data_IF_970967679078
#
_entry.id   IF_970967679078
#
_cell.length_a   1.000
_cell.length_b   1.000
_cell.length_c   1.000
_cell.angle_alpha   90.00
_cell.angle_beta   90.00
_cell.angle_gamma   90.00
#
_symmetry.space_group_name_H-M   'P 1'
#
loop_
_entity.id
_entity.type
_entity.pdbx_description
1 polymer ?
#
# COMPACT_ATOMS: atom_id res chain seq x y z
N UNK A 1 2.12 -18.85 -34.94
CA UNK A 1 2.50 -19.47 -33.94
C UNK A 1 2.29 -21.27 -34.04
N UNK A 2 3.75 -21.71 -33.75
CA UNK A 2 3.68 -23.17 -33.73
C UNK A 2 3.22 -24.22 -32.99
N UNK A 3 2.50 -25.22 -32.82
CA UNK A 3 1.71 -25.96 -31.66
C UNK A 3 2.64 -26.18 -31.10
N UNK A 4 4.07 -25.81 -31.21
CA UNK A 4 4.99 -26.12 -29.71
C UNK A 4 5.02 -25.24 -28.19
N UNK A 5 4.68 -23.87 -29.57
CA UNK A 5 4.65 -22.43 -28.99
C UNK A 5 3.10 -22.44 -27.95
N UNK A 6 1.86 -23.15 -28.54
CA UNK A 6 0.94 -22.90 -27.75
C UNK A 6 0.54 -23.79 -26.71
N UNK A 7 1.50 -25.12 -26.78
CA UNK A 7 1.93 -25.95 -25.40
C UNK A 7 2.35 -25.20 -24.39
N UNK A 8 4.02 -24.89 -25.08
CA UNK A 8 4.70 -23.76 -23.60
C UNK A 8 3.33 -22.45 -23.05
N UNK A 9 2.60 -22.37 -23.71
CA UNK A 9 1.54 -21.43 -23.63
C UNK A 9 0.81 -21.54 -22.38
N UNK A 10 0.13 -22.96 -22.84
CA UNK A 10 -0.78 -23.64 -21.86
C UNK A 10 -0.03 -24.06 -20.55
N UNK A 11 1.33 -24.73 -20.19
CA UNK A 11 1.82 -25.02 -19.47
C UNK A 11 2.13 -23.62 -18.45
N UNK A 12 2.44 -22.75 -18.93
CA UNK A 12 2.84 -21.39 -18.90
C UNK A 12 1.04 -20.88 -17.99
N UNK A 13 0.07 -21.05 -18.82
CA UNK A 13 -1.22 -20.46 -18.13
C UNK A 13 -1.95 -21.42 -16.90
N UNK A 14 -1.53 -23.06 -16.52
CA UNK A 14 -1.59 -23.39 -15.55
C UNK A 14 -0.56 -22.91 -14.34
N UNK A 15 0.64 -22.51 -14.84
CA UNK A 15 1.52 -22.15 -13.61
C UNK A 15 1.15 -20.77 -13.36
N UNK A 16 0.53 -19.83 -14.18
CA UNK A 16 0.19 -18.76 -13.92
C UNK A 16 -0.98 -18.82 -13.01
N UNK A 17 -2.00 -19.71 -13.22
CA UNK A 17 -3.29 -20.01 -12.63
C UNK A 17 -2.88 -20.56 -11.11
N UNK A 18 -1.56 -21.18 -10.73
CA UNK A 18 -1.02 -21.60 -9.53
C UNK A 18 0.01 -20.73 -9.23
N UNK A 19 0.52 -19.71 -10.07
CA UNK A 19 1.53 -18.84 -9.23
C UNK A 19 0.86 -17.50 -9.03
N UNK A 20 0.02 -17.25 -9.71
CA UNK A 20 -0.81 -15.94 -9.44
C UNK A 20 -2.00 -16.63 -8.47
N UNK A 21 -1.44 -15.97 -6.93
CA UNK A 21 -2.92 -16.13 -6.06
C UNK A 21 -3.47 -15.50 -5.93
N UNK A 22 -5.01 -15.74 -6.78
CA UNK A 22 -5.85 -14.97 -7.59
C UNK A 22 -6.80 -15.20 -6.22
N UNK A 23 -6.55 -14.09 -5.13
CA UNK A 23 -7.48 -14.18 -4.05
C UNK A 23 -8.87 -13.65 -4.33
N UNK A 24 -8.99 -12.89 -6.05
CA UNK A 24 -10.25 -12.50 -6.63
C UNK A 24 -11.40 -13.68 -7.21
N UNK A 25 -12.10 -13.83 -6.12
CA UNK A 25 -12.71 -14.72 -6.99
C UNK A 25 -13.19 -15.08 -8.41
N UNK A 26 -13.81 -13.54 -8.37
CA UNK A 26 -14.71 -13.12 -9.83
C UNK A 26 -13.36 -13.46 -11.13
N UNK A 27 -12.42 -12.84 -10.72
CA UNK A 27 -11.22 -13.27 -11.91
C UNK A 27 -10.98 -14.75 -11.95
N UNK A 28 -11.11 -15.80 -10.96
CA UNK A 28 -10.70 -16.99 -11.25
C UNK A 28 -11.99 -17.67 -11.56
N UNK A 29 -13.38 -16.72 -11.47
CA UNK A 29 -14.80 -17.57 -12.46
C UNK A 29 -14.55 -17.32 -13.74
N UNK A 30 -14.09 -15.65 -14.45
CA UNK A 30 -13.85 -15.96 -15.40
C UNK A 30 -12.61 -16.44 -16.23
N UNK A 31 -11.34 -16.81 -15.63
CA UNK A 31 -10.55 -17.81 -16.03
C UNK A 31 -11.35 -18.87 -16.41
N UNK A 32 -11.67 -19.52 -15.67
CA UNK A 32 -12.24 -21.33 -15.53
C UNK A 32 -13.26 -20.94 -16.26
N UNK A 33 -13.89 -20.19 -17.13
CA UNK A 33 -14.75 -19.35 -17.88
C UNK A 33 -14.42 -20.06 -19.51
N UNK A 34 -13.42 -19.11 -19.61
CA UNK A 34 -12.43 -19.22 -20.78
C UNK A 34 -11.78 -20.51 -21.26
N UNK A 35 -11.49 -21.03 -19.79
CA UNK A 35 -10.39 -21.93 -20.49
C UNK A 35 -10.90 -23.55 -20.92
N UNK A 36 -13.00 -23.20 -19.74
CA UNK A 36 -13.75 -24.11 -20.44
C UNK A 36 -14.27 -24.25 -22.35
N UNK A 37 -14.43 -22.85 -22.15
CA UNK A 37 -14.76 -22.11 -23.70
C UNK A 37 -13.32 -22.90 -24.91
N UNK A 38 -12.28 -22.69 -24.34
CA UNK A 38 -11.07 -23.05 -24.91
C UNK A 38 -11.11 -24.84 -25.38
N UNK A 39 -11.54 -25.62 -24.41
CA UNK A 39 -11.59 -26.90 -24.29
C UNK A 39 -12.87 -27.15 -25.72
N UNK A 40 -13.61 -26.40 -25.55
CA UNK A 40 -14.86 -26.46 -26.27
C UNK A 40 -15.10 -26.66 -28.10
N UNK A 41 -14.03 -25.23 -27.93
CA UNK A 41 -13.89 -24.90 -29.32
C UNK A 41 -12.80 -24.96 -29.57
N UNK A 42 -12.24 -24.95 -31.18
CA UNK A 42 -11.05 -25.00 -32.02
C UNK A 42 -10.43 -23.63 -31.93
N UNK A 43 -11.16 -22.34 -31.71
CA UNK A 43 -10.21 -20.80 -31.64
C UNK A 43 -9.18 -21.20 -30.27
N UNK A 44 -8.51 -22.08 -30.18
CA UNK A 44 -8.00 -22.07 -28.63
C UNK A 44 -7.28 -20.36 -28.66
N UNK A 45 -5.99 -20.59 -29.96
CA UNK A 45 -5.37 -19.24 -29.88
C UNK A 45 -6.22 -17.76 -29.17
N UNK A 46 -7.32 -17.62 -29.40
CA UNK A 46 -8.44 -16.61 -29.39
C UNK A 46 -8.65 -16.64 -27.44
N UNK A 47 -9.00 -17.74 -27.11
CA UNK A 47 -8.92 -17.92 -25.73
C UNK A 47 -7.90 -17.57 -24.58
N UNK A 48 -6.75 -18.30 -25.43
CA UNK A 48 -5.36 -17.48 -24.66
C UNK A 48 -5.23 -15.96 -24.68
N UNK A 49 -5.61 -15.68 -25.70
CA UNK A 49 -5.11 -14.12 -25.74
C UNK A 49 -6.32 -13.80 -24.71
N UNK A 50 -7.07 -13.73 -24.86
CA UNK A 50 -8.40 -13.23 -23.65
C UNK A 50 -7.61 -13.63 -22.48
N UNK A 51 -7.47 -14.87 -22.09
CA UNK A 51 -6.83 -15.04 -20.77
C UNK A 51 -5.50 -14.11 -20.23
N UNK A 52 -4.96 -13.98 -21.46
CA UNK A 52 -3.45 -13.51 -21.14
C UNK A 52 -4.10 -11.75 -20.75
N UNK A 53 -5.14 -10.82 -21.77
CA UNK A 53 -5.32 -10.02 -21.42
C UNK A 53 -6.00 -9.74 -19.81
N UNK A 54 -7.04 -10.66 -19.75
CA UNK A 54 -7.55 -10.88 -18.27
C UNK A 54 -6.11 -10.91 -17.17
N UNK A 55 -5.50 -11.71 -17.66
CA UNK A 55 -4.25 -11.61 -16.37
C UNK A 55 -3.75 -9.99 -16.31
N UNK A 56 -3.49 -9.50 -17.69
CA UNK A 56 -2.55 -8.59 -17.82
C UNK A 56 -3.48 -7.16 -16.76
N UNK A 57 -4.63 -6.89 -17.24
CA UNK A 57 -5.76 -5.84 -16.67
C UNK A 57 -5.68 -5.83 -14.96
N UNK A 58 -5.91 -7.16 -14.50
CA UNK A 58 -5.30 -6.91 -12.86
C UNK A 58 -3.87 -6.74 -12.59
N UNK A 59 -2.76 -7.65 -13.13
CA UNK A 59 -1.86 -6.48 -12.81
C UNK A 59 -1.77 -5.07 -12.92
N UNK A 60 -2.39 -4.59 -14.00
CA UNK A 60 -2.28 -3.02 -13.90
C UNK A 60 -3.08 -1.96 -12.88
N UNK A 61 -3.91 -3.27 -11.99
CA UNK A 61 -4.72 -2.41 -10.73
C UNK A 61 -4.09 -2.73 -10.09
N UNK A 62 -2.47 -2.39 -9.72
CA UNK A 62 -1.63 -1.98 -8.65
C UNK A 62 -2.21 -0.57 -7.99
N UNK A 63 -2.81 -0.12 -7.21
CA UNK A 63 -3.02 1.06 -6.73
C UNK A 63 -1.41 1.73 -6.58
N UNK A 64 -1.07 2.49 -7.28
CA UNK A 64 0.06 3.31 -6.95
C UNK A 64 -0.50 4.67 -6.18
N UNK A 65 0.29 4.84 -5.07
CA UNK A 65 0.63 5.61 -3.87
C UNK A 65 1.40 6.93 -4.10
N UNK A 66 0.95 8.22 -4.80
CA UNK A 66 1.61 9.18 -5.12
C UNK A 66 1.52 10.25 -4.42
N UNK A 67 2.35 11.35 -3.77
CA UNK A 67 2.38 12.54 -3.24
C UNK A 67 3.12 13.63 -4.13
N UNK A 68 1.99 14.64 -4.49
CA UNK A 68 2.12 15.94 -5.26
C UNK A 68 3.73 16.57 -4.83
N UNK A 69 3.75 16.91 -3.71
CA UNK A 69 4.31 17.35 -2.71
C UNK A 69 5.31 17.27 -1.87
N UNK A 70 6.61 17.11 -2.35
CA UNK A 70 7.40 16.29 -0.99
C UNK A 70 8.50 17.18 -1.13
N UNK A 71 8.69 17.97 0.45
CA UNK A 71 10.08 18.49 0.34
C UNK A 71 11.70 18.03 -0.16
N UNK A 72 12.10 18.48 -0.56
CA UNK A 72 13.42 17.60 -1.22
C UNK A 72 14.59 16.85 -0.14
N UNK A 73 14.18 17.25 0.70
CA UNK A 73 15.33 16.64 2.23
C UNK A 73 14.60 15.32 2.57
N UNK A 74 13.63 15.27 2.35
CA UNK A 74 12.83 14.11 3.07
C UNK A 74 12.24 13.42 2.01
N UNK A 75 12.39 13.50 0.18
CA UNK A 75 11.82 12.86 -0.92
C UNK A 75 12.14 11.40 -0.48
N UNK A 76 13.37 10.94 -0.84
CA UNK A 76 13.70 10.16 -1.12
C UNK A 76 13.41 8.74 0.02
N UNK A 77 13.41 9.39 1.80
CA UNK A 77 12.63 8.32 2.45
C UNK A 77 11.13 8.43 2.26
N UNK A 78 10.34 9.09 1.86
CA UNK A 78 8.84 9.04 1.20
C UNK A 78 8.86 8.61 0.31
N UNK A 79 9.62 8.02 -0.72
CA UNK A 79 9.59 7.52 -1.73
C UNK A 79 9.71 5.65 -1.62
N UNK A 80 10.98 5.71 -0.79
CA UNK A 80 10.93 4.71 -0.53
C UNK A 80 10.11 3.57 0.29
N UNK A 81 9.33 4.56 1.14
CA UNK A 81 8.35 3.82 2.38
C UNK A 81 7.12 3.62 1.40
N UNK A 82 6.89 4.49 0.15
CA UNK A 82 5.54 4.71 -0.80
C UNK A 82 5.84 3.46 -1.17
N UNK A 83 6.94 3.08 -1.88
CA UNK A 83 7.34 1.87 -2.58
C UNK A 83 7.37 0.64 -2.09
N UNK A 84 7.45 0.60 -0.99
CA UNK A 84 7.41 -0.36 0.10
C UNK A 84 5.93 -0.64 0.46
N UNK A 85 4.96 0.85 0.76
CA UNK A 85 3.67 0.17 0.84
C UNK A 85 3.11 -0.29 -0.02
N UNK A 86 2.99 -0.07 -1.16
CA UNK A 86 2.39 -0.79 -2.88
C UNK A 86 2.70 -1.78 -2.60
N UNK A 87 4.11 -2.51 -2.36
CA UNK A 87 4.09 -4.08 -2.32
C UNK A 87 3.67 -4.81 -1.15
N UNK A 88 3.13 -4.16 -0.12
CA UNK A 88 2.32 -4.50 1.26
C UNK A 88 1.49 -4.61 0.81
N UNK A 89 0.80 -3.69 0.38
CA UNK A 89 -0.52 -3.63 0.30
C UNK A 89 -1.02 -4.88 -1.08
N UNK A 90 -0.11 -5.07 -2.12
CA UNK A 90 -0.47 -5.93 -3.07
C UNK A 90 -0.54 -7.79 -2.88
N UNK A 91 0.75 -7.57 -1.12
CA UNK A 91 0.68 -8.64 -0.80
C UNK A 91 -0.23 -8.75 0.37
N UNK A 92 -1.18 -8.16 0.64
CA UNK A 92 -2.55 -8.20 1.25
C UNK A 92 -1.59 -7.82 2.52
N UNK A 93 -0.58 -7.47 3.07
CA UNK A 93 0.55 -6.98 4.19
C UNK A 93 -0.57 -6.07 4.92
N UNK A 94 -1.44 -5.93 5.08
CA UNK A 94 -2.07 -5.08 5.35
C UNK A 94 -1.76 -4.50 6.85
N UNK A 95 -1.16 -4.90 7.89
CA UNK A 95 -0.55 -4.49 9.07
C UNK A 95 0.53 -3.74 8.98
N UNK A 96 1.33 -4.21 7.54
CA UNK A 96 2.83 -3.94 7.37
C UNK A 96 2.17 -2.23 6.87
N UNK A 97 1.49 -2.19 6.24
CA UNK A 97 0.41 -0.78 5.64
C UNK A 97 0.36 0.41 6.13
N UNK A 98 -0.35 -0.34 7.99
CA UNK A 98 -0.39 0.40 8.87
C UNK A 98 0.95 0.98 9.42
N UNK A 99 1.96 0.55 9.65
CA UNK A 99 3.30 1.01 10.34
C UNK A 99 3.91 1.51 9.28
N UNK A 100 3.84 1.25 7.60
CA UNK A 100 4.39 1.97 7.29
C UNK A 100 4.02 3.73 7.00
N UNK A 101 2.41 3.80 7.08
CA UNK A 101 1.53 4.99 6.86
C UNK A 101 1.85 5.65 8.25
N UNK A 102 2.40 5.17 9.68
CA UNK A 102 3.00 5.51 10.51
C UNK A 102 4.26 6.45 10.66
N UNK A 103 4.96 5.53 9.51
CA UNK A 103 6.56 5.98 9.42
C UNK A 103 6.28 7.34 8.67
N UNK A 104 5.45 7.38 7.62
CA UNK A 104 5.53 8.22 6.28
C UNK A 104 5.11 9.51 7.53
N UNK A 105 3.89 9.62 8.32
CA UNK A 105 4.09 10.61 9.24
C UNK A 105 4.55 11.44 10.05
N UNK A 106 5.52 10.12 10.51
CA UNK A 106 6.57 10.67 11.12
C UNK A 106 7.55 11.18 10.43
N UNK A 107 8.05 10.85 9.31
CA UNK A 107 8.51 11.53 8.64
C UNK A 107 8.29 13.15 7.91
N UNK A 108 7.11 13.04 8.05
CA UNK A 108 6.42 14.43 7.56
C UNK A 108 6.03 15.66 8.71
N UNK A 109 5.80 15.12 9.88
CA UNK A 109 5.75 16.50 11.39
C UNK A 109 7.55 16.25 11.61
N UNK A 110 8.30 15.48 12.05
CA UNK A 110 9.66 15.82 11.97
C UNK A 110 10.58 16.68 10.94
N UNK A 111 10.08 16.55 9.81
CA UNK A 111 9.83 17.64 8.49
C UNK A 111 9.90 19.06 9.10
N UNK A 112 8.11 19.27 9.63
CA UNK A 112 7.43 19.82 9.96
C UNK A 112 8.12 20.57 11.14
N UNK A 113 7.95 20.10 11.66
CA UNK A 113 8.77 20.69 13.07
C UNK A 113 9.91 21.29 13.07
N UNK A 114 10.84 20.93 11.83
CA UNK A 114 11.88 21.27 11.51
C UNK A 114 11.92 23.09 11.24
N UNK A 115 10.95 22.81 9.87
CA UNK A 115 10.57 24.20 9.01
C UNK A 115 10.19 24.87 10.38
N UNK A 116 9.20 24.77 11.45
CA UNK A 116 8.59 25.85 12.07
C UNK A 116 9.50 26.49 13.16
N UNK A 117 10.71 25.46 13.17
CA UNK A 117 12.04 25.84 14.77
C UNK A 117 13.02 25.76 14.36
N UNK A 118 13.75 25.11 13.07
CA UNK A 118 14.84 24.95 12.58
C UNK A 118 15.64 24.20 13.32
N UNK A 119 15.10 23.23 14.62
CA UNK A 119 16.02 22.39 15.42
C UNK A 119 15.23 21.55 14.54
N UNK A 120 16.45 20.48 14.35
CA UNK A 120 16.29 18.84 14.15
C UNK A 120 15.63 17.94 15.36
N UNK A 121 14.86 17.54 15.46
CA UNK A 121 14.68 16.71 16.70
C UNK A 121 14.99 14.96 16.23
N UNK A 122 15.42 14.87 15.76
CA UNK A 122 16.48 13.40 15.36
C UNK A 122 17.47 13.66 16.26
N UNK A 123 18.46 14.75 15.82
CA UNK A 123 19.89 14.70 16.50
C UNK A 123 19.75 15.00 18.04
N UNK A 124 18.43 14.92 18.43
CA UNK A 124 18.52 15.56 19.90
C UNK A 124 17.37 13.88 20.80
N UNK A 125 16.66 13.46 19.93
CA UNK A 125 15.62 12.64 20.41
C UNK A 125 15.50 12.03 19.16
N UNK A 126 16.26 10.64 18.97
CA UNK A 126 16.01 9.94 18.10
C UNK A 126 15.26 9.17 18.11
N UNK A 127 13.82 8.40 17.45
CA UNK A 127 13.31 7.28 18.09
C UNK A 127 11.83 8.11 18.65
N UNK A 128 11.83 9.22 18.74
CA UNK A 128 10.46 10.31 19.29
C UNK A 128 9.09 9.51 18.31
N UNK A 129 8.49 8.95 19.28
CA UNK A 129 7.36 8.27 19.01
C UNK A 129 6.06 9.76 18.37
N UNK A 130 5.30 9.07 17.01
CA UNK A 130 4.26 9.86 16.84
C UNK A 130 3.31 11.19 17.99
N UNK A 131 2.98 10.02 18.93
CA UNK A 131 2.25 11.03 20.18
C UNK A 131 3.04 12.14 20.83
N UNK A 132 4.28 11.94 21.14
CA UNK A 132 5.41 12.88 21.76
C UNK A 132 5.83 13.62 20.41
N UNK A 133 5.85 13.44 19.54
CA UNK A 133 6.31 14.46 18.15
C UNK A 133 5.49 15.19 18.09
N UNK A 134 3.75 15.07 18.42
CA UNK A 134 2.77 15.91 18.18
C UNK A 134 3.01 17.01 19.65
N UNK A 135 2.92 16.11 20.64
CA UNK A 135 3.23 17.30 21.72
C UNK A 135 4.01 18.14 21.64
N UNK A 136 5.35 17.86 21.18
CA UNK A 136 6.31 18.64 20.47
C UNK A 136 6.04 20.02 20.09
N UNK A 137 5.08 19.92 18.76
CA UNK A 137 4.37 20.36 18.19
C UNK A 137 3.28 21.54 18.83
N UNK A 138 2.80 20.97 19.31
CA UNK A 138 1.84 22.21 20.56
C UNK A 138 2.31 22.31 21.38
N UNK A 139 3.48 22.39 22.18
CA UNK A 139 4.39 22.73 23.45
C UNK A 139 5.10 24.18 22.56
N UNK A 140 5.27 24.08 21.19
CA UNK A 140 5.62 25.18 20.25
C UNK A 140 4.80 25.90 19.82
N UNK A 141 3.71 25.87 19.93
CA UNK A 141 2.28 26.53 19.39
C UNK A 141 1.95 26.46 17.38
N UNK A 142 2.87 25.54 17.17
CA UNK A 142 2.81 25.28 15.66
C UNK A 142 1.67 24.68 15.37
N UNK A 143 0.39 24.93 14.83
CA UNK A 143 -0.85 24.86 14.61
C UNK A 143 -0.48 24.17 13.32
N UNK A 144 -1.49 22.09 13.62
CA UNK A 144 -1.72 21.14 12.99
C UNK A 144 -3.22 21.18 12.56
N UNK A 145 -3.40 20.87 11.51
CA UNK A 145 -4.54 20.72 11.11
C UNK A 145 -5.74 19.63 11.63
N UNK A 146 -6.83 19.35 12.35
CA UNK A 146 -7.52 18.59 13.10
C UNK A 146 -7.59 17.11 12.63
N UNK A 147 -7.33 17.37 11.16
CA UNK A 147 -7.15 16.07 10.73
C UNK A 147 -6.32 15.17 10.59
N UNK A 148 -4.60 15.88 10.59
CA UNK A 148 -3.69 15.45 11.16
C UNK A 148 -3.41 15.09 12.43
N UNK A 149 -4.08 15.24 13.04
CA UNK A 149 -4.56 14.95 14.97
C UNK A 149 -4.81 13.44 14.68
N UNK A 150 -6.37 13.12 14.03
CA UNK A 150 -7.34 12.41 13.66
C UNK A 150 -6.60 11.00 13.32
N UNK A 151 -5.63 11.68 12.42
CA UNK A 151 -5.26 10.05 11.65
C UNK A 151 -3.47 9.68 12.20
N UNK A 152 -2.92 10.75 13.03
CA UNK A 152 -2.11 9.83 13.60
C UNK A 152 -2.37 9.09 15.20
N UNK A 153 -4.13 9.63 15.42
CA UNK A 153 -4.31 9.08 16.88
C UNK A 153 -4.43 7.44 15.93
N UNK A 154 -5.07 7.28 15.01
CA UNK A 154 -6.07 6.27 14.48
C UNK A 154 -4.49 5.69 14.06
N UNK A 155 -3.86 5.76 13.41
CA UNK A 155 -2.24 5.20 13.05
C UNK A 155 -1.44 4.81 13.75
N UNK A 156 -1.43 5.68 15.23
CA UNK A 156 -0.65 5.05 16.52
C UNK A 156 -1.64 3.79 16.98
N UNK A 157 -2.68 3.97 17.32
CA UNK A 157 -3.60 3.49 17.75
C UNK A 157 -3.53 2.06 16.94
N UNK A 158 -3.92 2.01 15.81
CA UNK A 158 -3.30 0.48 15.10
C UNK A 158 -2.78 -0.14 14.45
N UNK A 159 -1.31 0.95 15.07
CA UNK A 159 0.38 0.30 14.97
C UNK A 159 0.47 -0.40 16.53
N UNK A 160 -0.07 0.17 17.72
CA UNK A 160 0.09 -0.70 18.79
C UNK A 160 -0.46 -1.94 18.59
N UNK A 161 -1.66 -1.95 18.44
CA UNK A 161 -2.30 -3.51 17.91
C UNK A 161 -1.74 -4.34 17.23
N UNK A 162 -1.26 -3.73 15.77
CA UNK A 162 -0.39 -4.62 15.05
C UNK A 162 1.70 -4.74 15.73
N UNK A 163 1.73 -4.35 16.42
CA UNK A 163 3.00 -4.66 17.03
C UNK A 163 3.26 -5.23 18.55
N UNK A 164 2.50 -5.21 19.25
CA UNK A 164 2.00 -5.56 20.86
C UNK A 164 1.20 -6.34 20.99
N UNK A 165 1.10 -7.49 21.79
CA UNK A 165 -0.11 -8.45 22.63
C UNK A 165 -0.89 -8.03 23.40
N UNK A 166 -2.58 -7.61 22.50
CA UNK A 166 -3.58 -7.43 23.08
C UNK A 166 -4.31 -8.66 22.91
N UNK A 167 -5.28 -8.66 23.81
CA UNK A 167 -6.26 -9.55 24.23
C UNK A 167 -7.17 -10.27 22.84
N UNK A 168 -7.39 -8.86 22.30
CA UNK A 168 -7.75 -9.24 20.53
C UNK A 168 -6.55 -9.09 19.51
N UNK A 169 -6.75 -9.94 18.68
CA UNK A 169 -6.25 -9.31 17.29
C UNK A 169 -6.75 -8.65 16.58
N UNK A 170 -6.05 -7.67 16.20
CA UNK A 170 -6.90 -6.81 15.28
C UNK A 170 -6.47 -7.37 14.09
N UNK A 171 -6.97 -6.95 13.03
CA UNK A 171 -7.29 -7.79 11.56
C UNK A 171 -8.16 -6.42 10.77
N UNK A 172 -6.89 -5.85 10.16
CA UNK A 172 -7.56 -4.90 9.15
C UNK A 172 -8.06 -5.57 7.73
N UNK A 173 -9.11 -5.33 7.35
CA UNK A 173 -9.43 -5.33 5.83
C UNK A 173 -8.77 -4.39 4.61
N UNK A 174 -8.94 -5.25 3.40
CA UNK A 174 -8.27 -4.52 2.53
C UNK A 174 -8.83 -2.79 2.27
N UNK A 175 -10.26 -2.77 2.56
CA UNK A 175 -10.82 -1.62 2.03
C UNK A 175 -10.43 -0.59 3.39
N UNK A 176 -9.92 -1.16 4.25
CA UNK A 176 -9.91 -0.17 5.91
C UNK A 176 -8.23 0.20 5.19
N UNK A 177 -7.52 -0.92 4.68
CA UNK A 177 -6.19 -0.22 4.77
C UNK A 177 -5.85 1.09 4.09
N UNK A 178 -6.93 0.45 2.70
CA UNK A 178 -7.00 1.67 1.76
C UNK A 178 -7.30 2.97 2.08
N UNK A 179 -8.36 2.93 3.03
CA UNK A 179 -8.90 4.52 3.61
C UNK A 179 -7.97 5.04 4.30
N UNK A 180 -6.97 3.98 5.40
CA UNK A 180 -6.23 4.28 6.10
C UNK A 180 -4.80 5.41 5.09
N UNK A 181 -4.83 4.19 4.40
CA UNK A 181 -3.82 5.00 2.96
C UNK A 181 -3.85 5.98 2.72
N UNK A 182 -4.84 6.22 2.30
CA UNK A 182 -5.37 7.50 1.38
C UNK A 182 -5.75 8.72 2.03
N UNK A 183 -6.05 8.42 3.61
CA UNK A 183 -6.00 9.65 4.88
C UNK A 183 -4.67 9.88 5.02
N UNK A 184 -3.81 8.98 4.97
CA UNK A 184 -2.26 9.15 5.43
C UNK A 184 -1.73 10.04 4.25
N UNK A 185 -2.29 9.54 3.00
CA UNK A 185 -1.66 10.40 1.87
C UNK A 185 -2.51 12.38 1.64
N UNK A 186 -4.09 12.24 1.78
CA UNK A 186 -4.25 13.37 2.28
C UNK A 186 -3.54 14.27 3.13
N UNK A 187 -3.10 13.38 4.43
CA UNK A 187 -2.69 14.38 5.81
C UNK A 187 -1.25 14.75 5.42
N UNK A 188 -0.59 13.73 4.71
CA UNK A 188 0.47 14.60 4.12
C UNK A 188 0.93 15.87 2.88
N UNK A 189 -0.30 15.54 2.74
CA UNK A 189 0.02 16.97 1.33
C UNK A 189 -0.67 17.89 2.09
N UNK A 190 -1.37 18.00 3.32
CA UNK A 190 -1.81 19.35 3.94
C UNK A 190 -0.52 19.81 5.07
N UNK A 191 0.53 19.09 4.78
CA UNK A 191 1.77 19.09 6.04
C UNK A 191 3.13 20.01 4.87
N UNK A 192 2.56 20.05 3.61
CA UNK A 192 3.57 20.38 2.56
C UNK A 192 3.10 21.48 1.40
#
# INVERSE_FOLDING_TARGET
>A
MTVKQLRLSLERVSDILVAFDIDDKELRLELITLFDRMKKENEKVKYIREMINVVKEVKEKNIKFSLSKIPGDVKNDVLADLFELEKCYDAGCYRSCIILCGRLLEVGLHRKYFEATGNDLLEKSPGIGLGNLIAKLNEKNILVDPGVMQQVHLVNNVRIFSVHKKKETFITSKNQTSAIILFTLDTLEKLF
#
